data_IF_819782105354
#
_entry.id   IF_819782105354
#
_cell.length_a   1.000
_cell.length_b   1.000
_cell.length_c   1.000
_cell.angle_alpha   90.00
_cell.angle_beta   90.00
_cell.angle_gamma   90.00
#
_symmetry.space_group_name_H-M   'P 1'
#
loop_
_entity.id
_entity.type
_entity.pdbx_description
1 polymer ?
#
# COMPACT_ATOMS: atom_id res chain seq x y z
N UNK A 1 -19.19 16.06 14.59
CA UNK A 1 -19.10 14.44 14.67
C UNK A 1 -18.60 13.98 13.89
N UNK A 2 -17.72 13.49 13.29
CA UNK A 2 -17.23 12.75 12.06
C UNK A 2 -17.94 11.20 12.10
N UNK A 3 -19.10 10.87 11.48
CA UNK A 3 -19.16 9.35 11.47
C UNK A 3 -18.54 8.70 10.77
N UNK A 4 -17.36 7.53 11.57
CA UNK A 4 -16.71 6.81 11.07
C UNK A 4 -17.93 5.52 10.56
N UNK A 5 -18.07 5.37 9.42
CA UNK A 5 -18.71 4.31 9.09
C UNK A 5 -18.56 2.96 9.62
N UNK A 6 -19.44 2.33 10.49
CA UNK A 6 -19.27 0.92 10.94
C UNK A 6 -19.29 0.46 9.58
N UNK A 7 -17.89 -0.65 9.25
CA UNK A 7 -18.38 -1.41 8.19
C UNK A 7 -18.99 -2.14 7.81
N UNK A 8 -19.96 -2.69 7.48
CA UNK A 8 -21.29 -3.94 7.22
C UNK A 8 -20.52 -4.96 6.91
N UNK A 9 -20.81 -6.32 7.95
CA UNK A 9 -20.08 -7.37 7.80
C UNK A 9 -19.78 -8.10 6.18
N UNK A 10 -20.13 -7.35 5.46
CA UNK A 10 -19.82 -7.75 3.95
C UNK A 10 -18.97 -7.21 3.69
N UNK A 11 -18.28 -5.82 3.99
CA UNK A 11 -17.08 -5.40 3.40
C UNK A 11 -15.91 -5.71 4.33
N UNK A 12 -16.28 -6.18 5.92
CA UNK A 12 -15.20 -6.99 6.32
C UNK A 12 -14.65 -8.46 6.01
N UNK A 13 -16.01 -9.05 5.22
CA UNK A 13 -15.76 -10.13 4.50
C UNK A 13 -14.51 -10.22 3.28
N UNK A 14 -14.97 -8.97 2.58
CA UNK A 14 -14.04 -8.95 1.23
C UNK A 14 -12.76 -8.06 1.65
N UNK A 15 -12.19 -6.91 2.73
CA UNK A 15 -11.43 -7.01 3.59
C UNK A 15 -10.55 -7.90 3.79
N UNK A 16 -11.19 -8.98 4.37
CA UNK A 16 -10.16 -10.57 5.00
C UNK A 16 -10.04 -11.39 3.84
N UNK A 17 -10.47 -11.36 2.90
CA UNK A 17 -10.63 -12.11 1.29
C UNK A 17 -9.24 -11.39 0.76
N UNK A 18 -9.78 -10.41 0.81
CA UNK A 18 -8.28 -9.26 0.22
C UNK A 18 -7.14 -9.46 0.55
N UNK A 19 -7.11 -9.10 1.94
CA UNK A 19 -5.13 -9.83 2.94
C UNK A 19 -4.98 -11.29 3.06
N UNK A 20 -6.10 -12.14 2.84
CA UNK A 20 -5.62 -13.30 2.91
C UNK A 20 -4.45 -13.41 1.13
N UNK A 21 -5.76 -12.78 -0.08
CA UNK A 21 -5.15 -13.38 -1.07
C UNK A 21 -3.81 -12.33 -1.54
N UNK A 22 -3.75 -11.14 -0.80
CA UNK A 22 -2.37 -9.89 -0.83
C UNK A 22 -1.22 -10.97 -0.33
N UNK A 23 -1.66 -11.31 0.93
CA UNK A 23 -0.62 -12.40 1.32
C UNK A 23 0.06 -13.60 1.38
N UNK A 24 -1.29 -14.51 0.41
CA UNK A 24 -0.52 -15.40 -0.49
C UNK A 24 0.16 -15.06 -1.66
N UNK A 25 -0.03 -14.00 -2.42
CA UNK A 25 0.20 -13.65 -3.33
C UNK A 25 1.96 -13.13 -2.87
N UNK A 26 1.81 -11.96 -2.19
CA UNK A 26 3.33 -11.71 -1.89
C UNK A 26 3.90 -12.88 -1.38
N UNK A 27 3.98 -13.73 -0.50
CA UNK A 27 4.75 -14.40 -0.22
C UNK A 27 4.87 -15.44 -1.21
N UNK A 28 4.16 -16.02 -1.76
CA UNK A 28 5.09 -16.67 -3.21
C UNK A 28 5.79 -15.98 -4.13
N UNK A 29 5.29 -14.57 -4.29
CA UNK A 29 6.19 -13.71 -5.14
C UNK A 29 7.78 -13.71 -4.28
N UNK A 30 7.83 -13.96 -2.69
CA UNK A 30 8.97 -13.82 -2.27
C UNK A 30 10.32 -14.72 -2.67
N UNK A 31 9.11 -16.06 -2.26
CA UNK A 31 9.67 -17.05 -2.63
C UNK A 31 10.28 -17.53 -4.12
N UNK A 32 9.80 -17.18 -4.53
CA UNK A 32 10.39 -17.24 -6.54
C UNK A 32 10.95 -16.39 -6.76
N UNK A 33 11.85 -15.30 -5.78
CA UNK A 33 12.01 -14.03 -5.81
C UNK A 33 11.42 -13.22 -7.19
N UNK A 34 10.41 -13.52 -7.13
CA UNK A 34 9.76 -12.17 -8.33
C UNK A 34 9.41 -11.01 -7.83
N UNK A 35 8.94 -10.49 -8.77
CA UNK A 35 8.57 -8.64 -8.32
C UNK A 35 7.54 -8.70 -7.72
N UNK A 36 7.60 -8.75 -6.67
CA UNK A 36 6.14 -8.61 -5.61
C UNK A 36 5.13 -7.83 -5.98
N UNK A 37 5.95 -6.47 -6.00
CA UNK A 37 4.79 -5.41 -6.53
C UNK A 37 4.07 -5.51 -7.60
N UNK A 38 4.53 -6.12 -8.99
CA UNK A 38 4.30 -5.98 -10.34
C UNK A 38 3.44 -7.45 -9.90
N UNK A 39 3.32 -8.56 -9.11
CA UNK A 39 2.43 -9.71 -8.43
C UNK A 39 1.16 -8.67 -7.66
N UNK A 40 1.83 -8.38 -6.92
CA UNK A 40 0.64 -7.80 -5.96
C UNK A 40 -0.60 -6.88 -7.10
N UNK A 41 0.04 -6.20 -7.55
CA UNK A 41 -0.89 -5.25 -8.68
C UNK A 41 -1.42 -5.69 -9.76
N UNK A 42 -1.38 -7.15 -10.33
CA UNK A 42 -1.53 -8.11 -11.23
C UNK A 42 -2.85 -8.73 -10.38
N UNK A 43 -2.71 -9.05 -9.35
CA UNK A 43 -3.78 -9.71 -8.29
C UNK A 43 -4.82 -8.74 -8.00
N UNK A 44 -4.63 -7.30 -7.37
CA UNK A 44 -5.60 -6.57 -7.02
C UNK A 44 -6.16 -5.19 -8.34
N UNK A 45 -6.06 -5.68 -9.50
CA UNK A 45 -6.59 -4.81 -10.69
C UNK A 45 -7.89 -5.36 -11.15
N UNK A 46 -8.09 -7.01 -10.87
CA UNK A 46 -9.91 -7.30 -11.21
C UNK A 46 -10.59 -7.07 -9.95
N UNK A 47 -10.03 -6.55 -8.75
CA UNK A 47 -11.06 -5.72 -7.53
C UNK A 47 -10.63 -4.24 -7.82
N UNK A 48 -10.56 -3.55 -8.58
CA UNK A 48 -10.23 -2.13 -8.85
C UNK A 48 -9.39 -1.58 -8.20
N UNK A 49 -8.43 -2.89 -7.04
CA UNK A 49 -7.62 -2.59 -5.82
C UNK A 49 -6.39 -1.87 -5.98
N UNK A 50 -5.58 -1.98 -7.25
CA UNK A 50 -4.29 -2.25 -7.93
C UNK A 50 -3.52 -0.83 -6.88
N UNK A 51 -3.99 0.16 -6.79
CA UNK A 51 -3.20 1.29 -6.08
C UNK A 51 -3.08 0.64 -4.28
N UNK A 52 -3.53 -0.62 -3.92
CA UNK A 52 -3.51 -1.23 -2.51
C UNK A 52 -1.88 -1.93 -2.75
N UNK A 53 -1.45 -2.19 -3.91
CA UNK A 53 -0.36 -2.82 -4.02
C UNK A 53 0.95 -2.24 -3.06
N UNK A 54 1.67 -1.45 -3.48
CA UNK A 54 1.96 -1.07 -2.72
C UNK A 54 2.13 -0.85 -1.01
N UNK A 55 0.65 -1.04 -0.51
CA UNK A 55 0.46 -0.44 0.86
C UNK A 55 0.09 -2.20 1.47
N UNK A 56 -0.12 -3.02 0.90
CA UNK A 56 0.34 -4.27 1.16
C UNK A 56 1.90 -4.81 1.25
N UNK A 57 2.52 -4.46 0.12
CA UNK A 57 3.62 -4.49 0.02
C UNK A 57 4.75 -4.11 1.45
N UNK A 58 3.98 -3.20 1.46
CA UNK A 58 4.77 -2.70 2.78
C UNK A 58 4.58 -3.29 4.42
N UNK A 59 2.85 -2.90 4.24
CA UNK A 59 2.55 -4.07 5.36
C UNK A 59 2.71 -5.34 5.63
N UNK A 60 2.95 -5.94 4.62
CA UNK A 60 3.41 -7.48 5.28
C UNK A 60 5.15 -7.55 4.81
N UNK A 61 5.76 -6.44 4.68
CA UNK A 61 7.44 -6.02 5.08
C UNK A 61 7.45 -5.72 6.08
N UNK A 62 6.32 -5.14 6.77
CA UNK A 62 7.09 -4.70 8.20
C UNK A 62 6.19 -6.02 8.95
N UNK A 63 5.26 -6.30 9.12
CA UNK A 63 4.77 -7.93 9.03
C UNK A 63 6.03 -8.90 9.31
N UNK A 64 6.28 -9.28 8.19
CA UNK A 64 7.52 -10.23 8.48
C UNK A 64 8.55 -9.82 9.31
N UNK A 65 9.16 -8.65 9.17
CA UNK A 65 10.40 -8.38 10.09
C UNK A 65 10.16 -8.02 11.69
N UNK A 66 8.28 -7.64 12.13
CA UNK A 66 7.73 -7.72 13.08
C UNK A 66 8.05 -9.21 14.05
N UNK A 67 7.41 -9.97 13.22
CA UNK A 67 7.56 -11.31 13.38
C UNK A 67 9.16 -11.84 13.80
N UNK A 68 10.26 -11.35 12.78
CA UNK A 68 12.01 -12.01 13.42
C UNK A 68 11.73 -12.92 12.08
N UNK A 69 10.92 -13.60 11.42
CA UNK A 69 10.75 -14.43 10.89
C UNK A 69 9.89 -14.46 9.56
N UNK A 70 9.69 -15.40 8.26
CA UNK A 70 9.57 -15.67 7.04
C UNK A 70 7.97 -15.42 7.60
N UNK A 71 6.99 -15.29 7.21
CA UNK A 71 5.02 -15.18 7.12
C UNK A 71 5.04 -16.63 6.76
N UNK A 72 4.19 -17.42 7.36
CA UNK A 72 3.51 -18.50 7.12
C UNK A 72 1.98 -18.80 6.07
N UNK A 73 2.01 -19.13 5.43
CA UNK A 73 0.47 -18.58 4.31
C UNK A 73 -0.14 -20.29 4.49
N UNK A 74 -1.26 -20.37 5.04
CA UNK A 74 -1.91 -21.76 4.72
C UNK A 74 -2.10 -22.24 2.82
N UNK A 75 -2.74 -22.85 2.77
CA UNK A 75 -3.23 -23.75 1.34
C UNK A 75 -4.90 -23.60 1.18
N UNK A 76 -5.50 -24.75 1.87
CA UNK A 76 -6.84 -24.86 2.03
C UNK A 76 -7.02 -23.81 2.85
N UNK A 77 -7.02 -23.90 4.34
CA UNK A 77 -7.23 -23.38 5.27
C UNK A 77 -6.47 -21.84 6.13
N UNK A 78 -6.68 -21.14 6.54
CA UNK A 78 -5.79 -20.11 6.93
C UNK A 78 -4.91 -20.77 8.26
N UNK A 79 -3.42 -19.93 8.08
CA UNK A 79 -2.31 -20.11 9.17
C UNK A 79 -2.64 -19.27 10.17
N UNK A 80 -1.97 -19.92 11.33
CA UNK A 80 -1.65 -18.80 12.49
C UNK A 80 -1.28 -17.56 11.74
N UNK A 81 -0.10 -17.15 11.59
CA UNK A 81 -0.16 -15.77 10.48
C UNK A 81 -1.08 -15.27 9.89
N UNK A 82 -1.89 -15.84 8.78
CA UNK A 82 -3.15 -15.18 8.84
C UNK A 82 -4.06 -14.90 9.31
N UNK A 83 -4.58 -15.72 10.60
CA UNK A 83 -5.47 -15.39 11.51
C UNK A 83 -4.76 -14.38 12.30
N UNK A 84 -3.72 -14.07 12.46
CA UNK A 84 -3.26 -12.98 13.35
C UNK A 84 -2.95 -12.00 12.45
N UNK A 85 -3.02 -11.77 11.39
CA UNK A 85 -2.77 -10.33 10.45
C UNK A 85 -4.26 -10.09 10.52
N UNK A 86 -5.18 -11.19 10.29
CA UNK A 86 -6.55 -10.47 9.91
C UNK A 86 -7.18 -9.98 11.12
N UNK A 87 -6.61 -10.38 12.15
CA UNK A 87 -7.21 -9.74 13.78
C UNK A 87 -6.43 -8.33 13.74
N UNK A 88 -5.56 -8.39 13.55
CA UNK A 88 -4.45 -6.97 13.53
C UNK A 88 -5.41 -5.92 12.65
N UNK A 89 -5.49 -6.28 11.57
CA UNK A 89 -6.47 -5.71 10.41
C UNK A 89 -7.66 -5.10 10.90
N UNK A 90 -8.47 -5.70 11.36
CA UNK A 90 -9.80 -5.79 11.26
C UNK A 90 -9.64 -4.77 12.74
N UNK A 91 -8.68 -4.99 13.52
CA UNK A 91 -8.41 -3.82 14.85
C UNK A 91 -9.09 -4.73 16.32
N UNK A 92 -9.04 -6.23 15.88
CA UNK A 92 -9.60 -7.00 17.17
C UNK A 92 -8.64 -7.04 18.17
N UNK A 93 -6.91 -6.75 17.87
CA UNK A 93 -5.91 -6.86 18.67
C UNK A 93 -5.30 -5.66 18.94
N UNK A 94 -5.81 -5.22 19.69
CA UNK A 94 -4.40 -4.19 20.67
C UNK A 94 -3.61 -5.22 21.18
N UNK A 95 -3.50 -6.06 21.28
CA UNK A 95 -2.02 -6.86 21.88
C UNK A 95 -1.22 -6.91 20.77
N UNK A 96 -0.06 -6.31 20.84
CA UNK A 96 1.33 -7.13 19.83
C UNK A 96 1.46 -8.87 20.48
N UNK A 97 1.34 -9.32 19.02
CA UNK A 97 2.19 -10.49 18.69
C UNK A 97 2.98 -10.46 19.75
N UNK A 98 3.96 -11.56 20.58
CA UNK A 98 5.13 -11.46 21.12
C UNK A 98 5.91 -11.49 19.92
N UNK A 99 6.28 -9.65 19.59
CA UNK A 99 7.12 -9.51 18.60
C UNK A 99 8.37 -9.17 18.67
N UNK A 100 9.54 -9.84 18.24
CA UNK A 100 11.19 -9.75 18.54
C UNK A 100 11.34 -8.43 18.06
N UNK A 101 10.70 -7.06 17.86
CA UNK A 101 10.77 -5.86 17.57
C UNK A 101 11.22 -4.97 18.29
N UNK A 102 12.20 -4.00 18.12
CA UNK A 102 12.34 -2.91 19.23
C UNK A 102 10.93 -1.41 18.94
N UNK A 103 10.88 -0.90 20.02
CA UNK A 103 9.90 -0.15 20.36
C UNK A 103 9.73 0.55 19.01
N UNK A 104 10.62 1.15 18.43
CA UNK A 104 10.59 2.13 17.16
C UNK A 104 9.76 1.23 15.99
N UNK A 105 10.35 -0.13 16.12
CA UNK A 105 9.58 -0.77 14.78
C UNK A 105 8.25 -1.21 15.13
N UNK A 106 7.80 -1.40 16.03
CA UNK A 106 6.36 -1.80 16.83
C UNK A 106 5.32 -0.11 16.13
N UNK A 107 5.78 0.64 16.58
CA UNK A 107 5.44 1.81 16.26
C UNK A 107 5.55 2.32 14.99
N UNK A 108 6.15 2.17 14.13
CA UNK A 108 6.74 2.33 12.90
C UNK A 108 5.00 1.12 12.29
N UNK A 109 5.15 -0.08 12.82
CA UNK A 109 4.78 -1.02 12.42
C UNK A 109 2.89 -0.81 12.57
N UNK A 110 3.01 -0.81 13.37
CA UNK A 110 1.24 0.30 13.60
C UNK A 110 1.04 1.50 13.32
N UNK A 111 1.59 1.86 12.86
CA UNK A 111 1.47 3.31 11.81
C UNK A 111 1.21 2.33 10.09
N UNK A 112 1.94 1.66 10.08
CA UNK A 112 1.55 1.02 8.27
C UNK A 112 0.18 0.06 9.17
N UNK A 113 -0.14 -0.63 9.74
CA UNK A 113 -1.11 -0.92 9.75
C UNK A 113 -2.31 0.22 9.86
N UNK A 114 -2.67 1.18 10.35
CA UNK A 114 -3.30 2.14 10.62
C UNK A 114 -3.63 2.75 9.11
N UNK A 115 -2.64 2.72 8.30
CA UNK A 115 -2.69 3.88 7.19
C UNK A 115 -2.94 2.51 6.35
N UNK A 116 -2.71 1.56 6.16
CA UNK A 116 -3.44 0.26 5.52
C UNK A 116 -4.88 0.25 5.78
N UNK A 117 -5.50 -0.14 7.03
CA UNK A 117 -6.71 0.20 6.94
C UNK A 117 -7.25 1.64 6.50
N UNK A 118 -7.39 2.73 6.35
CA UNK A 118 -7.41 3.94 5.90
C UNK A 118 -7.47 3.72 4.62
N UNK A 119 -6.51 3.45 3.78
CA UNK A 119 -6.58 2.83 2.44
C UNK A 119 -7.20 1.74 1.55
N UNK A 120 -7.35 0.52 2.80
CA UNK A 120 -8.48 -0.06 2.52
C UNK A 120 -9.81 0.22 2.81
N UNK A 121 -9.92 0.86 3.20
CA UNK A 121 -11.66 1.69 3.76
C UNK A 121 -11.79 2.64 2.62
N UNK A 122 -11.00 3.78 2.46
CA UNK A 122 -10.83 4.53 1.07
C UNK A 122 -11.32 3.85 -0.52
N UNK A 123 -10.05 2.80 -0.56
CA UNK A 123 -10.79 2.35 -1.66
C UNK A 123 -11.96 1.38 -1.63
N UNK A 124 -12.12 0.69 -0.77
CA UNK A 124 -13.35 -0.35 -1.00
C UNK A 124 -15.04 0.46 -0.54
N UNK A 125 -14.80 1.97 -0.47
CA UNK A 125 -15.62 2.79 0.30
C UNK A 125 -16.03 3.36 -1.85
N UNK A 126 -14.87 3.76 -2.57
CA UNK A 126 -14.87 4.40 -3.69
C UNK A 126 -15.43 3.23 -4.79
N UNK A 127 -15.09 1.98 -4.40
CA UNK A 127 -16.10 1.32 -5.44
C UNK A 127 -17.65 0.88 -4.88
N UNK A 128 -17.71 0.88 -3.60
CA UNK A 128 -19.28 1.13 -3.36
C UNK A 128 -19.99 2.35 -3.09
N UNK A 129 -19.72 2.94 -3.45
CA UNK A 129 -20.36 4.54 -3.56
C UNK A 129 -21.09 4.47 -5.44
N UNK A 130 -21.82 5.42 -5.94
CA UNK A 130 -22.21 5.60 -7.13
C UNK A 130 -20.89 5.49 -7.69
N UNK A 131 -20.28 4.86 -8.12
CA UNK A 131 -19.29 5.20 -9.61
C UNK A 131 -20.81 5.12 -10.32
N UNK A 132 -20.57 6.70 -10.91
CA UNK A 132 -20.94 6.91 -12.84
C UNK A 132 -20.18 6.69 -13.20
N UNK A 133 -20.30 5.37 -13.89
CA UNK A 133 -19.30 5.03 -15.08
C UNK A 133 -18.71 6.45 -15.70
N UNK A 134 -17.35 7.04 -15.37
CA UNK A 134 -17.18 8.18 -16.31
C UNK A 134 -17.20 7.39 -17.92
N UNK A 135 -17.85 7.98 -18.46
CA UNK A 135 -18.70 8.01 -19.60
C UNK A 135 -16.94 8.57 -20.03
N UNK A 136 -16.42 7.65 -21.02
CA UNK A 136 -15.36 7.74 -21.74
C UNK A 136 -15.39 8.42 -22.95
N UNK A 137 -15.40 9.90 -22.65
CA UNK A 137 -15.60 10.97 -23.43
C UNK A 137 -14.33 10.77 -25.15
N UNK A 138 -15.21 10.25 -25.82
CA UNK A 138 -14.08 10.29 -27.10
C UNK A 138 -13.49 10.67 -26.92
N UNK A 139 -12.40 10.85 -27.32
CA UNK A 139 -11.13 12.35 -27.67
C UNK A 139 -11.47 11.83 -29.04
N UNK A 140 -11.55 13.49 -29.65
CA UNK A 140 -12.10 14.24 -30.75
C UNK A 140 -10.85 13.50 -31.31
N UNK A 141 -10.61 12.78 -32.33
CA UNK A 141 -9.49 12.52 -33.45
C UNK A 141 -9.45 13.92 -34.18
N UNK A 142 -8.75 14.47 -33.41
CA UNK A 142 -8.56 16.00 -34.80
C UNK A 142 -8.43 17.12 -34.17
N UNK A 143 -7.26 16.93 -34.02
CA UNK A 143 -6.37 18.74 -33.84
C UNK A 143 -4.55 18.49 -33.94
N UNK A 144 -4.96 18.44 -34.76
CA UNK A 144 -2.87 19.38 -35.21
C UNK A 144 -2.16 20.56 -34.57
N UNK A 145 -1.19 20.49 -34.06
CA UNK A 145 -0.59 21.73 -33.42
C UNK A 145 -0.05 21.19 -32.20
N UNK A 146 1.26 21.24 -32.21
CA UNK A 146 2.45 21.59 -31.14
C UNK A 146 2.47 21.97 -29.92
N UNK A 147 4.19 20.79 -30.10
CA UNK A 147 5.19 21.45 -28.91
C UNK A 147 4.88 22.13 -27.48
N UNK A 148 5.17 21.21 -26.85
CA UNK A 148 5.67 22.02 -25.50
C UNK A 148 5.14 23.46 -24.60
N UNK A 149 4.77 22.68 -23.56
CA UNK A 149 5.24 23.58 -22.61
C UNK A 149 5.10 22.82 -21.17
N UNK A 150 5.90 21.78 -20.36
CA UNK A 150 5.77 22.01 -19.01
C UNK A 150 7.70 22.22 -18.59
N UNK A 151 7.87 23.31 -18.00
CA UNK A 151 8.40 23.54 -17.82
C UNK A 151 9.03 23.27 -16.28
N UNK A 152 9.84 21.77 -15.64
CA UNK A 152 10.53 21.56 -14.60
C UNK A 152 11.57 22.76 -14.08
N UNK A 153 11.10 24.11 -13.29
CA UNK A 153 11.89 25.18 -12.75
C UNK A 153 12.30 24.34 -11.56
N UNK A 154 13.38 23.75 -11.69
CA UNK A 154 14.48 23.62 -10.40
C UNK A 154 15.55 25.28 -10.26
N UNK A 155 15.00 25.30 -9.11
CA UNK A 155 15.45 26.64 -8.82
C UNK A 155 17.06 26.15 -8.47
N UNK A 156 17.52 27.45 -9.38
CA UNK A 156 19.24 26.97 -9.81
C UNK A 156 20.14 26.80 -8.46
N UNK A 157 20.98 26.67 -8.57
CA UNK A 157 22.59 26.83 -7.83
C UNK A 157 23.41 27.85 -7.98
N UNK A 158 23.24 29.23 -6.60
CA UNK A 158 24.20 30.16 -7.05
C UNK A 158 25.24 29.62 -6.73
N UNK A 159 26.06 30.12 -7.80
CA UNK A 159 27.95 29.53 -7.67
C UNK A 159 28.12 31.34 -8.21
N UNK A 160 29.82 31.82 -7.30
CA UNK A 160 30.56 32.17 -7.91
C UNK A 160 30.45 33.79 -7.25
N UNK A 161 31.65 34.55 -6.45
CA UNK A 161 33.22 34.23 -6.18
C UNK A 161 34.07 35.45 -5.88
N UNK A 162 34.36 36.10 -5.20
CA UNK A 162 35.50 37.35 -4.97
C UNK A 162 36.48 36.43 -3.89
N UNK A 163 37.79 36.57 -4.09
CA UNK A 163 39.22 36.58 -4.62
C UNK A 163 40.27 36.51 -3.84
N UNK A 164 41.25 35.56 -4.38
CA UNK A 164 42.50 35.79 -3.48
C UNK A 164 42.91 36.70 -3.22
N UNK A 165 44.37 36.56 -2.72
CA UNK A 165 45.09 35.64 -2.80
C UNK A 165 46.08 35.79 -1.42
N UNK A 166 47.41 34.46 -1.51
CA UNK A 166 48.74 34.43 -0.73
C UNK A 166 49.65 35.52 -1.19
N UNK A 167 50.43 35.54 -0.90
CA UNK A 167 51.62 34.81 0.13
C UNK A 167 52.60 35.47 1.13
N UNK A 168 53.38 35.01 1.78
CA UNK A 168 54.38 34.23 1.61
C UNK A 168 54.99 33.03 2.73
#
# INVERSE_FOLDING_TARGET
MNHVPIPSPASLSEVRTLVTAAARCWRTARDQRAKVQRRLYALLIDQDCGMLAPVFNGLLTFYEVALGRPIVVGRAELSSDEHALLRIVDGLDDHPITMSCSEGMAAAFSCAVRSARIMMAKVLAERIGPHRPTALVPIPLGLKGEERLFPWDGVNAEKAQHGQPFPS
#
